data_IF_224014590906
#
_entry.id   IF_224014590906
#
_cell.length_a   1.000
_cell.length_b   1.000
_cell.length_c   1.000
_cell.angle_alpha   90.00
_cell.angle_beta   90.00
_cell.angle_gamma   90.00
#
_symmetry.space_group_name_H-M   'P 1'
#
loop_
_entity.id
_entity.type
_entity.pdbx_description
1 polymer ?
#
# COMPACT_ATOMS: atom_id res chain seq x y z
N UNK A 1 20.47 -39.79 -12.68
CA UNK A 1 21.53 -38.99 -12.55
C UNK A 1 20.50 -37.57 -12.88
N UNK A 2 20.63 -36.72 -11.90
CA UNK A 2 19.97 -35.76 -11.85
C UNK A 2 20.81 -34.72 -12.11
N UNK A 3 21.08 -34.37 -13.20
CA UNK A 3 22.22 -33.35 -13.72
C UNK A 3 22.27 -31.78 -12.94
N UNK A 4 23.08 -31.70 -12.18
CA UNK A 4 23.19 -30.01 -11.57
C UNK A 4 22.54 -29.08 -11.91
N UNK A 5 21.43 -28.42 -11.06
CA UNK A 5 21.48 -27.39 -11.21
C UNK A 5 22.27 -26.24 -11.07
N UNK A 6 23.19 -25.89 -11.75
CA UNK A 6 24.25 -24.72 -11.46
C UNK A 6 23.72 -23.41 -11.94
N UNK A 7 23.64 -22.90 -10.82
CA UNK A 7 23.92 -21.63 -11.43
C UNK A 7 24.55 -20.76 -11.62
N UNK A 8 25.15 -21.15 -13.03
CA UNK A 8 26.12 -20.14 -14.05
C UNK A 8 25.14 -18.83 -14.48
N UNK A 9 25.80 -17.99 -14.63
CA UNK A 9 25.22 -16.87 -15.14
C UNK A 9 23.99 -16.55 -16.00
N UNK A 10 23.44 -17.48 -16.13
CA UNK A 10 22.11 -17.87 -17.15
C UNK A 10 20.78 -17.67 -16.22
N UNK A 11 19.58 -17.27 -16.46
CA UNK A 11 18.37 -16.72 -16.33
C UNK A 11 17.83 -18.69 -15.77
N UNK A 12 17.42 -19.24 -14.50
CA UNK A 12 16.80 -20.38 -14.29
C UNK A 12 15.96 -20.45 -15.28
N UNK A 13 16.17 -21.53 -16.25
CA UNK A 13 15.52 -22.28 -17.51
C UNK A 13 14.90 -23.56 -16.42
N UNK A 14 13.69 -23.96 -16.87
CA UNK A 14 13.77 -25.18 -16.42
C UNK A 14 13.47 -26.62 -18.13
N UNK A 15 14.58 -27.38 -17.16
CA UNK A 15 14.89 -28.10 -18.50
C UNK A 15 13.83 -29.30 -18.30
N UNK A 16 12.70 -29.37 -18.86
CA UNK A 16 12.01 -30.57 -19.39
C UNK A 16 12.68 -31.44 -20.84
N UNK A 17 13.23 -32.01 -20.28
CA UNK A 17 14.53 -33.30 -20.87
C UNK A 17 13.34 -34.18 -21.24
N UNK A 18 13.01 -34.60 -22.40
CA UNK A 18 12.72 -36.28 -22.90
C UNK A 18 13.65 -36.85 -22.87
N UNK A 19 13.38 -37.76 -21.38
CA UNK A 19 14.65 -38.70 -21.62
C UNK A 19 14.68 -39.87 -22.49
N UNK A 20 14.93 -39.77 -23.49
CA UNK A 20 15.15 -41.25 -24.66
C UNK A 20 14.28 -40.65 -26.13
N UNK A 21 15.26 -40.59 -27.01
CA UNK A 21 14.79 -40.51 -28.62
C UNK A 21 13.81 -41.32 -28.82
N UNK A 22 12.86 -42.29 -28.88
CA UNK A 22 12.03 -42.85 -29.04
C UNK A 22 10.12 -42.46 -28.93
N UNK A 23 9.81 -42.34 -30.24
CA UNK A 23 8.25 -42.65 -30.16
C UNK A 23 7.39 -42.93 -29.11
N UNK A 24 6.86 -41.76 -28.04
CA UNK A 24 5.73 -42.03 -27.06
C UNK A 24 5.90 -42.32 -25.74
N UNK A 25 6.64 -41.76 -25.69
CA UNK A 25 7.10 -42.18 -24.10
C UNK A 25 5.92 -40.71 -23.22
N UNK A 26 5.07 -40.59 -22.84
CA UNK A 26 3.88 -39.70 -22.36
C UNK A 26 4.39 -38.57 -21.05
N UNK A 27 4.03 -37.80 -21.30
CA UNK A 27 4.27 -36.44 -20.15
C UNK A 27 4.13 -37.09 -18.26
N UNK A 28 4.78 -37.32 -17.78
CA UNK A 28 4.70 -37.71 -16.56
C UNK A 28 4.80 -35.98 -15.27
N UNK A 29 3.01 -35.71 -14.81
CA UNK A 29 3.27 -34.76 -13.92
C UNK A 29 3.20 -35.48 -12.84
N UNK A 30 4.35 -34.36 -11.93
CA UNK A 30 4.44 -34.78 -10.50
C UNK A 30 4.30 -33.18 -10.08
N UNK A 31 4.23 -33.71 -8.74
CA UNK A 31 3.95 -32.34 -7.49
C UNK A 31 4.55 -33.32 -6.16
N UNK A 32 6.23 -32.58 -5.76
CA UNK A 32 6.77 -32.73 -4.59
C UNK A 32 7.43 -34.37 -4.97
N UNK A 33 7.63 -34.59 -5.85
CA UNK A 33 8.17 -35.92 -6.45
C UNK A 33 7.39 -37.25 -6.80
N UNK A 34 5.82 -36.60 -6.19
CA UNK A 34 5.04 -37.47 -6.49
C UNK A 34 4.43 -37.52 -7.43
N UNK A 35 3.92 -38.91 -8.33
CA UNK A 35 3.57 -38.94 -9.49
C UNK A 35 1.63 -38.83 -9.45
N UNK A 36 1.55 -36.85 -10.02
CA UNK A 36 -0.28 -37.12 -9.67
C UNK A 36 -0.71 -37.36 -11.48
N UNK A 37 -0.02 -37.67 -12.34
CA UNK A 37 -0.71 -38.23 -13.90
C UNK A 37 0.71 -38.65 -14.31
N UNK A 38 0.29 -39.90 -14.38
CA UNK A 38 1.56 -40.95 -14.68
C UNK A 38 1.67 -41.14 -16.67
N UNK A 39 0.54 -40.74 -17.52
CA UNK A 39 0.82 -40.58 -19.14
C UNK A 39 -0.28 -39.54 -19.46
N UNK A 40 0.07 -37.90 -19.29
CA UNK A 40 -0.94 -36.98 -19.20
C UNK A 40 -0.32 -37.05 -21.32
N UNK A 41 -1.84 -37.39 -22.06
CA UNK A 41 -1.65 -36.63 -23.45
C UNK A 41 -1.48 -35.19 -24.26
N UNK A 42 -2.33 -34.72 -23.23
CA UNK A 42 -1.74 -32.76 -23.56
C UNK A 42 -1.32 -31.95 -22.60
N UNK A 43 -1.10 -30.82 -22.48
CA UNK A 43 -0.68 -30.13 -21.54
C UNK A 43 -1.75 -29.10 -21.70
N UNK A 44 -3.09 -28.37 -21.58
CA UNK A 44 -3.88 -27.33 -22.07
C UNK A 44 -3.32 -26.14 -21.69
N UNK A 45 -3.06 -24.70 -21.70
CA UNK A 45 -2.72 -23.61 -20.82
C UNK A 45 -3.67 -22.89 -21.65
N UNK A 46 -5.04 -22.02 -20.34
CA UNK A 46 -5.80 -21.07 -20.49
C UNK A 46 -5.16 -19.69 -21.27
N UNK A 47 -5.15 -19.10 -22.41
CA UNK A 47 -4.53 -18.30 -23.53
C UNK A 47 -4.52 -17.18 -22.13
N UNK A 48 -5.44 -16.86 -21.43
CA UNK A 48 -5.79 -16.28 -20.25
C UNK A 48 -4.64 -15.64 -19.51
N UNK A 49 -4.01 -16.56 -19.32
CA UNK A 49 -2.64 -16.93 -18.00
C UNK A 49 -1.43 -17.05 -18.35
N UNK A 50 -1.66 -17.94 -20.02
CA UNK A 50 -0.13 -18.15 -20.65
C UNK A 50 -0.48 -17.50 -22.11
N UNK A 51 0.99 -17.58 -22.62
CA UNK A 51 0.31 -16.69 -24.05
C UNK A 51 1.50 -18.45 -24.51
N UNK A 52 0.95 -19.03 -25.21
CA UNK A 52 1.58 -20.31 -25.92
C UNK A 52 1.96 -19.16 -27.67
N UNK A 53 3.09 -19.70 -27.59
CA UNK A 53 3.49 -19.19 -29.36
C UNK A 53 4.64 -20.44 -29.96
N UNK A 54 4.70 -20.51 -31.17
CA UNK A 54 5.96 -21.36 -31.75
C UNK A 54 6.72 -20.57 -32.43
N UNK A 55 7.79 -20.78 -31.88
CA UNK A 55 9.23 -19.87 -32.28
C UNK A 55 10.51 -20.35 -31.60
N UNK A 56 11.71 -20.65 -32.28
CA UNK A 56 10.80 -21.33 -34.44
C UNK A 56 10.13 -22.39 -34.45
N UNK A 57 10.16 -22.70 -35.49
CA UNK A 57 9.18 -24.03 -35.59
C UNK A 57 10.24 -25.22 -34.77
N UNK A 58 8.73 -25.87 -34.54
CA UNK A 58 9.01 -27.13 -33.48
C UNK A 58 9.34 -27.25 -32.54
N UNK A 59 9.65 -25.49 -31.78
CA UNK A 59 9.47 -25.39 -30.47
C UNK A 59 8.28 -24.81 -29.58
N UNK A 60 7.69 -24.88 -28.87
CA UNK A 60 6.86 -24.07 -28.20
C UNK A 60 7.43 -23.57 -27.10
N UNK A 61 7.06 -22.17 -26.97
CA UNK A 61 7.69 -20.69 -26.23
C UNK A 61 6.12 -20.92 -25.13
N UNK A 62 6.33 -20.82 -23.95
CA UNK A 62 5.27 -20.88 -22.89
C UNK A 62 5.78 -19.29 -22.22
N UNK A 63 4.98 -18.39 -21.74
CA UNK A 63 5.18 -17.03 -21.11
C UNK A 63 4.10 -16.77 -20.54
N UNK A 64 4.35 -16.31 -19.57
CA UNK A 64 2.90 -15.74 -18.45
C UNK A 64 2.36 -14.97 -19.40
N UNK A 65 1.00 -15.21 -19.59
CA UNK A 65 0.22 -13.50 -20.31
C UNK A 65 0.13 -12.58 -19.52
N UNK A 66 0.64 -11.80 -20.32
CA UNK A 66 1.15 -9.92 -19.49
C UNK A 66 -0.02 -9.59 -19.03
N UNK A 67 -1.34 -9.56 -19.10
CA UNK A 67 -2.53 -10.17 -18.29
C UNK A 67 -2.37 -10.28 -16.13
N UNK A 68 -1.72 -11.84 -16.62
CA UNK A 68 -0.91 -12.44 -15.38
C UNK A 68 -0.03 -11.71 -14.93
N UNK A 69 0.96 -10.80 -15.52
CA UNK A 69 2.19 -10.36 -15.00
C UNK A 69 1.48 -9.08 -14.06
N UNK A 70 0.50 -8.74 -14.05
CA UNK A 70 -0.30 -7.86 -13.29
C UNK A 70 -0.16 -8.17 -12.05
N UNK A 71 -0.16 -8.81 -11.14
CA UNK A 71 0.19 -8.74 -9.77
C UNK A 71 0.93 -7.83 -8.84
N UNK A 72 1.04 -6.73 -9.71
CA UNK A 72 1.94 -5.66 -9.25
C UNK A 72 0.83 -4.58 -10.20
N UNK A 73 -0.71 -4.85 -9.98
CA UNK A 73 -1.71 -3.73 -9.36
C UNK A 73 -0.78 -3.57 -7.77
N UNK A 74 0.17 -3.55 -7.46
CA UNK A 74 0.28 -2.71 -6.12
C UNK A 74 0.16 -0.98 -6.48
N UNK A 75 -1.22 -0.78 -6.11
CA UNK A 75 -1.73 0.29 -5.90
C UNK A 75 -1.43 1.02 -4.58
N UNK A 76 -0.20 0.79 -4.23
CA UNK A 76 0.09 1.35 -2.80
C UNK A 76 1.65 1.40 -3.16
N UNK A 77 2.30 2.87 -3.40
CA UNK A 77 3.60 2.96 -4.07
C UNK A 77 4.11 2.63 -5.50
N UNK A 78 3.90 4.41 -5.65
CA UNK A 78 4.75 3.75 -6.91
C UNK A 78 4.19 4.63 -8.35
N UNK A 79 3.03 4.69 -8.94
CA UNK A 79 2.87 4.87 -10.02
C UNK A 79 2.56 6.94 -10.11
N UNK A 80 2.92 7.59 -9.21
CA UNK A 80 2.49 8.96 -8.93
C UNK A 80 1.12 9.35 -9.19
N UNK A 81 0.24 8.53 -8.93
CA UNK A 81 -1.20 8.57 -9.16
C UNK A 81 -1.36 9.28 -7.76
N UNK A 82 -2.20 10.33 -7.50
CA UNK A 82 -2.12 10.68 -6.38
C UNK A 82 -3.41 9.98 -5.23
N UNK A 83 -2.67 9.25 -4.33
CA UNK A 83 -2.94 8.46 -3.45
C UNK A 83 -3.44 9.65 -1.97
N UNK A 84 -4.07 10.18 -2.28
CA UNK A 84 -5.09 11.52 -1.51
C UNK A 84 -6.56 11.27 -2.03
N UNK A 85 -6.73 10.30 -2.88
CA UNK A 85 -8.33 10.16 -3.40
C UNK A 85 -8.56 9.04 -2.20
N UNK A 86 -8.15 8.27 -1.82
CA UNK A 86 -9.08 8.02 -0.54
C UNK A 86 -9.28 8.85 0.49
N UNK A 87 -9.12 10.34 0.55
CA UNK A 87 -10.12 11.05 1.26
C UNK A 87 -10.75 11.79 0.60
N UNK A 88 -11.79 11.98 0.14
CA UNK A 88 -12.46 12.94 -0.81
C UNK A 88 -13.08 13.58 0.26
N UNK A 89 -13.10 15.15 0.11
CA UNK A 89 -13.11 15.55 1.08
C UNK A 89 -14.10 15.51 2.22
N UNK A 90 -14.91 14.88 2.03
CA UNK A 90 -16.28 14.40 3.14
C UNK A 90 -16.06 13.33 3.99
N UNK A 91 -14.71 12.32 3.14
CA UNK A 91 -14.63 11.14 3.55
C UNK A 91 -13.72 11.44 4.34
N UNK A 92 -12.67 12.60 4.54
CA UNK A 92 -11.37 13.00 5.36
C UNK A 92 -11.88 13.48 6.79
N UNK A 93 -13.46 13.85 6.60
CA UNK A 93 -13.97 14.25 7.75
C UNK A 93 -14.69 13.95 8.42
N UNK A 94 -14.95 12.62 7.94
CA UNK A 94 -15.96 11.82 8.26
C UNK A 94 -14.86 10.82 9.16
N UNK A 95 -13.70 10.25 8.39
CA UNK A 95 -12.80 9.57 9.44
C UNK A 95 -12.27 9.99 10.73
N UNK A 96 -12.12 11.52 10.83
CA UNK A 96 -12.06 11.94 11.87
C UNK A 96 -13.09 12.53 13.20
N UNK A 97 -14.29 12.75 12.43
CA UNK A 97 -15.59 13.06 13.42
C UNK A 97 -15.92 12.34 14.02
N UNK A 98 -15.87 10.81 14.42
CA UNK A 98 -15.76 10.28 15.98
C UNK A 98 -14.56 9.78 16.52
N UNK A 99 -13.38 10.60 16.26
CA UNK A 99 -12.46 10.71 16.96
C UNK A 99 -12.78 11.76 17.86
N UNK A 100 -11.94 10.84 19.24
CA UNK A 100 -11.93 11.78 20.63
C UNK A 100 -11.07 12.84 20.80
N UNK A 101 -10.11 13.17 19.74
CA UNK A 101 -9.40 13.57 19.58
C UNK A 101 -8.45 14.25 18.49
N UNK A 102 -7.92 15.24 17.90
CA UNK A 102 -7.26 15.38 16.48
C UNK A 102 -6.16 16.58 17.51
N UNK A 103 -4.70 15.41 16.66
CA UNK A 103 -3.15 15.83 16.78
C UNK A 103 -3.25 16.71 16.37
N UNK A 104 -2.86 18.17 16.04
CA UNK A 104 -1.62 18.34 15.56
C UNK A 104 -0.09 18.79 15.76
N UNK A 105 0.65 17.96 15.85
CA UNK A 105 1.90 18.03 16.09
C UNK A 105 2.77 19.15 15.76
N UNK A 106 1.79 20.48 14.57
CA UNK A 106 2.49 21.25 14.22
C UNK A 106 1.46 22.34 13.96
N UNK A 107 1.93 23.45 13.47
CA UNK A 107 0.87 24.76 12.75
C UNK A 107 -0.19 24.84 12.77
N UNK A 108 -1.09 25.37 13.15
CA UNK A 108 -2.93 25.29 12.22
C UNK A 108 -2.79 26.42 11.71
N UNK A 109 -2.63 26.69 10.34
CA UNK A 109 -3.20 27.92 9.69
C UNK A 109 -4.83 28.12 9.18
N UNK A 110 -5.16 29.43 9.66
CA UNK A 110 -6.84 29.02 8.48
C UNK A 110 -6.35 30.52 7.16
N UNK A 111 -7.06 29.74 6.67
CA UNK A 111 -7.21 30.33 5.75
C UNK A 111 -7.67 31.79 5.44
N UNK A 112 -7.16 33.42 4.78
CA UNK A 112 -7.68 34.32 4.92
C UNK A 112 -9.63 34.52 4.62
N UNK A 113 -9.93 35.36 5.50
CA UNK A 113 -11.81 34.92 5.48
C UNK A 113 -12.62 34.04 6.16
N UNK A 114 -11.52 32.87 6.81
CA UNK A 114 -12.15 31.89 7.49
C UNK A 114 -11.92 32.26 8.59
N UNK A 115 -12.83 31.54 9.68
CA UNK A 115 -12.73 31.52 11.21
C UNK A 115 -12.81 30.11 12.07
N UNK A 116 -11.85 29.85 12.68
CA UNK A 116 -11.96 28.65 14.20
C UNK A 116 -13.00 29.06 14.92
N UNK A 117 -14.29 28.75 15.04
CA UNK A 117 -15.03 28.87 16.49
C UNK A 117 -14.38 27.58 17.68
N UNK A 118 -14.34 27.93 18.60
CA UNK A 118 -14.08 27.20 19.74
C UNK A 118 -14.42 28.15 21.19
N UNK A 119 -15.12 27.22 21.78
CA UNK A 119 -15.50 27.66 23.03
C UNK A 119 -14.39 27.51 24.30
N UNK A 120 -13.75 26.57 24.54
CA UNK A 120 -12.61 26.39 25.32
C UNK A 120 -10.97 26.56 24.78
N UNK A 121 -10.03 27.17 24.70
CA UNK A 121 -8.86 27.18 24.70
C UNK A 121 -8.32 26.38 25.84
N UNK A 122 -8.13 25.61 26.19
CA UNK A 122 -7.27 24.90 27.22
C UNK A 122 -5.63 24.63 26.96
N UNK A 123 -4.85 25.71 27.87
CA UNK A 123 -3.49 25.57 28.16
C UNK A 123 -3.00 24.46 29.20
N UNK A 124 -2.32 23.53 28.49
CA UNK A 124 -1.66 22.16 29.13
C UNK A 124 -0.61 22.41 29.60
N UNK A 125 0.34 23.64 29.72
CA UNK A 125 1.68 23.62 30.32
C UNK A 125 1.43 24.64 31.51
N UNK A 126 2.40 24.56 32.44
CA UNK A 126 2.23 25.33 34.38
C UNK A 126 2.45 26.89 33.59
N UNK A 127 3.19 27.47 32.88
CA UNK A 127 4.07 28.48 32.45
C UNK A 127 3.18 29.20 31.54
N UNK A 128 3.39 28.25 30.63
CA UNK A 128 3.34 29.24 28.49
C UNK A 128 2.33 30.30 28.69
N UNK A 129 0.94 29.71 28.76
CA UNK A 129 -0.07 30.58 28.46
C UNK A 129 -0.83 30.60 27.05
N UNK A 130 -2.01 31.22 26.97
CA UNK A 130 -2.13 31.25 25.70
C UNK A 130 -2.20 32.61 25.30
N UNK A 131 -1.26 32.56 24.34
CA UNK A 131 -0.41 33.95 23.60
C UNK A 131 -1.37 34.57 22.52
N UNK A 132 -2.77 35.49 22.18
CA UNK A 132 -3.30 35.69 21.26
C UNK A 132 -3.30 37.68 20.83
N UNK A 133 -2.57 37.75 19.87
CA UNK A 133 -1.74 38.85 19.28
C UNK A 133 -3.49 39.44 18.27
N UNK A 134 -3.52 40.75 18.40
CA UNK A 134 -4.24 41.46 18.03
C UNK A 134 -5.77 41.58 18.59
N UNK A 135 -5.97 40.91 19.88
CA UNK A 135 -7.08 40.34 21.05
C UNK A 135 -8.43 41.63 20.49
N UNK A 136 -8.96 41.57 19.78
CA UNK A 136 -10.73 42.19 20.14
C UNK A 136 -11.77 41.51 20.43
N UNK A 137 -12.41 41.97 22.02
CA UNK A 137 -13.38 41.47 22.27
C UNK A 137 -14.72 42.63 22.68
N UNK A 138 -15.23 42.22 21.78
CA UNK A 138 -16.79 42.99 21.67
C UNK A 138 -17.82 43.40 23.08
N UNK A 139 -17.85 42.19 23.88
CA UNK A 139 -18.74 42.47 24.73
C UNK A 139 -18.07 42.14 26.31
N UNK A 140 -16.77 42.82 26.59
CA UNK A 140 -16.39 43.08 28.22
C UNK A 140 -15.14 42.84 28.02
N UNK A 141 -14.20 42.86 29.12
CA UNK A 141 -12.33 42.99 29.24
C UNK A 141 -12.44 41.24 29.61
N UNK A 142 -11.54 40.75 29.38
CA UNK A 142 -10.86 39.68 30.25
C UNK A 142 -10.83 39.76 31.18
N UNK A 143 -11.71 38.92 31.88
CA UNK A 143 -11.10 38.76 33.49
C UNK A 143 -10.34 37.81 33.95
N UNK A 144 -9.17 38.55 34.11
CA UNK A 144 -7.54 38.21 34.70
C UNK A 144 -8.22 38.13 36.18
N UNK A 145 -8.66 37.10 36.33
CA UNK A 145 -8.27 36.44 38.11
C UNK A 145 -7.26 36.23 38.48
N UNK A 146 -6.46 37.37 38.99
CA UNK A 146 -5.19 36.78 39.82
C UNK A 146 -5.82 36.95 40.78
N UNK A 147 -5.36 35.72 41.47
CA UNK A 147 -5.69 35.49 43.13
C UNK A 147 -4.23 36.26 43.94
N UNK A 148 -4.57 37.35 44.43
CA UNK A 148 -3.72 38.06 44.77
C UNK A 148 -4.40 37.60 46.40
N UNK A 149 -3.29 36.73 46.82
CA UNK A 149 -2.73 36.91 48.74
C UNK A 149 -2.74 38.03 48.93
N UNK A 150 -3.30 39.31 49.52
CA UNK A 150 -2.26 39.61 50.17
C UNK A 150 -2.27 39.36 52.00
N UNK A 151 -0.87 38.89 51.82
CA UNK A 151 -0.48 38.28 53.24
C UNK A 151 -0.05 39.83 53.98
N UNK A 152 -0.98 40.88 54.73
CA UNK A 152 -1.08 41.91 55.32
C UNK A 152 -0.42 41.25 56.77
N UNK A 153 0.79 42.43 56.42
CA UNK A 153 1.50 43.03 57.68
C UNK A 153 1.76 43.83 58.14
#
# INVERSE_FOLDING_TARGET
LIGNMGMGAGSPTILLGTIGGGVGTPLVVQEDDVTKVSAAATMDFLSADFDVTEAPSGEANIVIAAALLRDVEHTAIGDGAPHHAKYLDVEAIAAVEDESTLDFLGDITIAVGKTLATDMINEKTPDAGVIIDGLRIKDGVPEYRAFAFFTGG
#
